data_IF_649687400592
#
_entry.id   IF_649687400592
#
_cell.length_a   1.000
_cell.length_b   1.000
_cell.length_c   1.000
_cell.angle_alpha   90.00
_cell.angle_beta   90.00
_cell.angle_gamma   90.00
#
_symmetry.space_group_name_H-M   'P 1'
#
loop_
_entity.id
_entity.type
_entity.pdbx_description
1 polymer ?
#
# COMPACT_ATOMS: atom_id res chain seq x y z
N UNK A 1 1.73 -52.39 -14.54
CA UNK A 1 1.39 -52.05 -12.96
C UNK A 1 2.44 -51.80 -11.86
N UNK A 2 2.48 -50.73 -11.26
CA UNK A 2 1.72 -49.99 -11.10
C UNK A 2 3.14 -48.25 -10.98
N UNK A 3 2.42 -46.90 -11.36
CA UNK A 3 2.71 -45.69 -11.70
C UNK A 3 2.75 -45.15 -10.22
N UNK A 4 3.92 -44.66 -9.67
CA UNK A 4 3.89 -44.56 -8.55
C UNK A 4 4.40 -42.58 -8.46
N UNK A 5 3.88 -41.46 -9.12
CA UNK A 5 3.94 -39.99 -9.06
C UNK A 5 4.71 -39.34 -7.66
N UNK A 6 5.85 -39.27 -7.97
CA UNK A 6 6.76 -38.53 -6.86
C UNK A 6 6.21 -37.16 -7.02
N UNK A 7 5.03 -36.48 -6.24
CA UNK A 7 4.88 -35.71 -6.14
C UNK A 7 5.96 -34.51 -5.31
N UNK A 8 6.63 -33.83 -6.35
CA UNK A 8 7.54 -32.48 -5.73
C UNK A 8 6.97 -31.24 -5.31
N UNK A 9 6.61 -31.33 -3.72
CA UNK A 9 5.92 -29.75 -3.09
C UNK A 9 7.01 -28.82 -3.05
N UNK A 10 7.39 -28.04 -4.33
CA UNK A 10 8.21 -26.71 -3.86
C UNK A 10 7.34 -25.91 -3.26
N UNK A 11 7.09 -25.77 -1.92
CA UNK A 11 6.78 -24.81 -0.80
C UNK A 11 7.82 -23.30 -1.34
N UNK A 12 6.73 -22.38 -2.08
CA UNK A 12 7.22 -21.04 -2.34
C UNK A 12 7.42 -20.60 -0.65
N UNK A 13 8.84 -20.48 -0.54
CA UNK A 13 8.94 -19.70 0.93
C UNK A 13 9.14 -18.33 0.44
N UNK A 14 8.18 -17.58 0.26
CA UNK A 14 8.82 -16.64 -0.07
C UNK A 14 9.94 -15.82 1.15
N UNK A 15 10.83 -15.70 1.04
CA UNK A 15 11.79 -14.88 1.93
C UNK A 15 11.67 -13.73 1.85
N UNK A 16 11.28 -13.16 2.92
CA UNK A 16 11.15 -12.11 3.23
C UNK A 16 12.37 -11.35 3.71
N UNK A 17 13.51 -10.90 3.10
CA UNK A 17 14.20 -10.04 3.24
C UNK A 17 13.49 -9.00 4.44
N UNK A 18 14.40 -9.62 5.77
CA UNK A 18 14.34 -8.64 7.22
C UNK A 18 15.45 -7.87 7.04
N UNK A 19 15.65 -7.14 5.96
CA UNK A 19 16.51 -5.73 6.37
C UNK A 19 16.39 -4.45 6.56
N UNK A 20 16.96 -4.00 7.27
CA UNK A 20 16.66 -2.35 7.60
C UNK A 20 16.49 -1.52 6.45
N UNK A 21 15.29 -1.23 6.06
CA UNK A 21 15.42 -0.31 4.96
C UNK A 21 15.99 1.38 5.08
N UNK A 22 16.86 1.74 4.09
CA UNK A 22 18.04 3.03 3.97
C UNK A 22 17.36 3.69 2.80
N UNK A 23 16.50 4.49 2.64
CA UNK A 23 15.65 4.83 1.46
C UNK A 23 15.60 5.85 0.71
N UNK A 24 16.23 5.24 -0.66
CA UNK A 24 15.73 5.58 -1.42
C UNK A 24 14.94 4.65 -2.42
N UNK A 25 14.16 5.21 -2.97
CA UNK A 25 12.98 3.94 -3.69
C UNK A 25 14.06 3.82 -5.22
N UNK A 26 14.23 2.02 -5.12
CA UNK A 26 15.24 2.01 -5.74
C UNK A 26 13.69 1.85 -7.57
N UNK A 27 14.84 1.30 -8.61
CA UNK A 27 14.29 1.51 -10.02
C UNK A 27 13.35 0.05 -9.98
N UNK A 28 13.95 -0.81 -8.99
CA UNK A 28 13.12 -2.25 -8.71
C UNK A 28 12.43 -2.18 -8.12
N UNK A 29 11.78 -1.24 -7.31
CA UNK A 29 10.42 -1.30 -6.67
C UNK A 29 9.41 -1.27 -6.71
N UNK A 30 8.32 -2.44 -6.57
CA UNK A 30 7.39 -2.35 -7.24
C UNK A 30 6.32 -1.18 -7.40
N UNK A 31 5.87 -0.78 -8.95
CA UNK A 31 5.03 -0.13 -9.27
C UNK A 31 3.39 0.05 -9.18
N UNK A 32 2.67 0.83 -8.36
CA UNK A 32 1.57 0.62 -8.28
C UNK A 32 0.65 0.42 -9.47
N UNK A 33 0.92 1.01 -10.44
CA UNK A 33 0.08 0.74 -11.50
C UNK A 33 0.90 -1.05 -12.40
N UNK A 34 1.69 -1.48 -12.16
CA UNK A 34 2.44 -2.77 -12.75
C UNK A 34 1.45 -3.45 -12.00
N UNK A 35 1.34 -3.31 -10.59
CA UNK A 35 0.91 -4.85 -9.75
C UNK A 35 -0.68 -4.11 -9.91
N UNK A 36 -1.01 -3.08 -10.17
CA UNK A 36 -3.10 -3.10 -10.42
C UNK A 36 -2.96 -4.08 -11.82
N UNK A 37 -2.31 -3.89 -12.82
CA UNK A 37 -2.54 -3.99 -14.13
C UNK A 37 -2.48 -6.19 -13.60
N UNK A 38 -1.93 -6.18 -13.04
CA UNK A 38 -1.36 -7.70 -12.38
C UNK A 38 -2.86 -7.91 -11.62
N UNK A 39 -3.41 -7.57 -10.86
CA UNK A 39 -4.28 -7.61 -9.94
C UNK A 39 -3.87 -7.81 -8.17
N UNK A 40 -2.45 -7.59 -8.25
CA UNK A 40 -1.49 -8.19 -7.40
C UNK A 40 -1.59 -6.83 -6.15
N UNK A 41 -1.70 -6.91 -4.88
CA UNK A 41 -2.19 -5.71 -3.96
C UNK A 41 -1.19 -6.59 -2.67
N UNK A 42 -0.03 -6.13 -2.54
CA UNK A 42 0.61 -6.71 -1.68
C UNK A 42 0.34 -6.11 -0.25
N UNK A 43 0.45 -6.58 0.75
CA UNK A 43 0.88 -6.15 2.44
C UNK A 43 2.10 -5.30 3.13
N UNK A 44 2.81 -5.43 2.22
CA UNK A 44 3.52 -4.21 2.25
C UNK A 44 4.47 -3.43 1.49
N UNK A 45 4.25 -1.87 1.50
CA UNK A 45 4.65 -1.21 0.37
C UNK A 45 6.25 -0.46 1.01
N UNK A 46 6.90 0.15 -0.04
CA UNK A 46 7.25 1.24 0.00
C UNK A 46 7.51 2.48 -0.82
N UNK A 47 6.94 3.16 -0.15
CA UNK A 47 6.48 4.53 -0.51
C UNK A 47 7.03 5.74 -0.02
N UNK A 48 7.08 6.83 -0.94
CA UNK A 48 6.79 8.20 -0.60
C UNK A 48 5.82 8.78 0.30
N UNK A 49 5.99 9.42 1.56
CA UNK A 49 4.83 10.47 2.16
C UNK A 49 4.58 11.21 1.22
N UNK A 50 3.38 11.59 0.90
CA UNK A 50 3.04 12.91 0.53
C UNK A 50 2.43 13.97 1.47
N UNK A 51 1.05 13.63 2.35
CA UNK A 51 0.40 14.46 3.02
C UNK A 51 -0.83 13.48 3.93
N UNK A 52 -1.18 14.16 4.48
CA UNK A 52 -2.95 14.21 5.38
C UNK A 52 -4.16 14.48 4.68
N UNK A 53 -4.98 13.20 4.58
CA UNK A 53 -6.53 14.14 4.40
C UNK A 53 -7.68 13.19 5.05
N UNK A 54 -7.96 13.77 6.16
CA UNK A 54 -8.97 13.21 6.64
C UNK A 54 -8.29 12.56 8.00
N UNK A 55 -8.82 11.35 7.50
CA UNK A 55 -8.68 9.48 7.91
C UNK A 55 -7.64 8.96 7.48
N UNK A 56 -6.94 9.01 6.28
CA UNK A 56 -5.96 8.45 5.22
C UNK A 56 -5.04 9.84 5.45
N UNK A 57 -3.65 8.67 5.31
CA UNK A 57 -2.46 8.97 5.10
C UNK A 57 -2.27 8.66 3.07
N UNK A 58 -1.77 9.83 2.39
CA UNK A 58 -1.73 9.62 0.82
C UNK A 58 0.31 9.35 0.90
N UNK A 59 0.31 8.45 0.08
CA UNK A 59 1.26 8.16 -0.29
C UNK A 59 1.27 7.60 -1.77
N UNK A 60 2.99 7.74 -2.37
CA UNK A 60 2.76 7.38 -3.72
C UNK A 60 4.39 7.00 -3.78
N UNK A 61 4.25 6.05 -5.31
CA UNK A 61 5.62 5.26 -5.56
C UNK A 61 6.49 6.20 -6.61
N UNK A 62 7.78 5.58 -7.03
CA UNK A 62 8.24 6.67 -7.82
C UNK A 62 7.65 7.57 -9.06
N UNK A 63 6.60 6.74 -9.69
CA UNK A 63 6.00 6.75 -10.84
C UNK A 63 4.85 8.18 -10.63
N UNK A 64 4.94 8.44 -9.16
CA UNK A 64 3.49 9.49 -8.74
C UNK A 64 2.23 8.69 -8.70
N UNK A 65 2.50 6.99 -8.63
CA UNK A 65 1.11 6.70 -8.61
C UNK A 65 0.83 6.79 -7.66
N UNK A 66 -0.67 7.21 -6.70
CA UNK A 66 -1.04 7.06 -5.27
C UNK A 66 -1.94 6.17 -5.13
N UNK A 67 -1.52 6.23 -3.63
CA UNK A 67 -1.73 5.24 -2.69
C UNK A 67 -2.47 5.52 -1.50
N UNK A 68 -3.71 5.31 -0.91
CA UNK A 68 -4.09 5.68 0.33
C UNK A 68 -4.31 4.76 1.44
N UNK A 69 -3.83 5.38 2.78
CA UNK A 69 -4.07 4.21 4.03
C UNK A 69 -4.81 5.20 4.99
N UNK A 70 -5.76 4.16 5.41
CA UNK A 70 -6.60 4.87 6.24
C UNK A 70 -5.75 4.31 7.91
N UNK A 71 -5.69 5.50 8.24
CA UNK A 71 -5.20 5.29 9.37
C UNK A 71 -6.20 5.45 10.55
N UNK A 72 -6.90 5.93 10.48
CA UNK A 72 -7.46 5.98 12.42
C UNK A 72 -9.28 5.71 12.05
N UNK A 73 -10.09 5.01 13.09
CA UNK A 73 -11.40 4.91 12.41
C UNK A 73 -12.51 6.18 12.48
N UNK A 74 -12.22 7.03 12.93
CA UNK A 74 -12.89 8.51 12.67
C UNK A 74 -11.98 9.93 13.28
N UNK A 75 -12.22 10.96 13.39
CA UNK A 75 -11.81 12.08 14.02
C UNK A 75 -11.29 12.45 15.28
N UNK A 76 -12.15 11.72 16.11
CA UNK A 76 -11.86 11.21 17.62
C UNK A 76 -11.15 10.18 18.03
N UNK A 77 -10.16 9.34 17.08
CA UNK A 77 -9.12 8.73 17.48
C UNK A 77 -7.78 9.13 17.54
N UNK A 78 -7.35 10.05 18.53
CA UNK A 78 -6.34 10.37 19.18
C UNK A 78 -4.90 9.73 19.15
N UNK A 79 -5.12 8.52 19.31
CA UNK A 79 -3.88 7.66 19.56
C UNK A 79 -3.79 7.36 18.09
N UNK A 80 -4.23 7.34 17.29
CA UNK A 80 -3.79 7.11 15.85
C UNK A 80 -3.38 8.32 15.40
N UNK A 81 -3.66 9.65 15.37
CA UNK A 81 -3.22 10.38 15.44
C UNK A 81 -1.52 10.59 15.76
N UNK A 82 -1.38 10.00 17.43
CA UNK A 82 -0.16 10.05 18.06
C UNK A 82 0.83 9.31 17.00
N UNK A 83 0.78 8.27 16.53
CA UNK A 83 1.26 6.98 16.23
C UNK A 83 2.17 7.66 14.67
N UNK A 84 1.60 8.96 14.00
CA UNK A 84 1.62 9.49 12.82
C UNK A 84 2.46 10.64 12.99
N UNK A 85 2.68 11.35 14.10
CA UNK A 85 2.78 12.58 14.28
C UNK A 85 4.78 12.96 13.60
N UNK A 86 5.23 11.97 13.11
CA UNK A 86 6.60 12.49 12.78
C UNK A 86 6.89 11.64 11.34
N UNK A 87 5.28 11.93 10.45
CA UNK A 87 5.40 11.77 9.25
C UNK A 87 6.16 13.14 8.60
N UNK A 88 6.99 12.71 7.42
CA UNK A 88 7.47 13.92 6.84
C UNK A 88 6.87 13.88 5.26
N UNK A 89 6.43 14.72 4.95
CA UNK A 89 6.07 14.82 3.07
C UNK A 89 7.90 14.64 2.22
N UNK A 90 8.03 13.96 1.56
CA UNK A 90 9.04 13.61 0.24
C UNK A 90 9.92 12.70 1.21
N UNK A 91 9.84 11.82 2.28
CA UNK A 91 10.10 10.43 2.97
C UNK A 91 10.06 9.79 2.54
N UNK A 92 10.63 8.10 2.22
CA UNK A 92 10.47 6.83 2.14
C UNK A 92 10.32 6.57 3.24
N UNK A 93 9.13 5.39 3.31
CA UNK A 93 8.68 4.48 4.84
C UNK A 93 8.50 3.31 3.92
N UNK A 94 8.54 2.45 4.73
CA UNK A 94 7.68 0.88 4.75
C UNK A 94 6.55 1.09 5.15
N UNK A 95 5.50 0.76 4.44
CA UNK A 95 4.20 0.78 4.91
C UNK A 95 3.20 -0.30 4.60
N UNK A 96 2.81 -1.26 6.05
CA UNK A 96 2.37 -2.33 5.79
C UNK A 96 0.72 -1.98 6.05
N UNK A 97 0.01 -2.67 5.49
CA UNK A 97 -1.43 -2.76 5.39
C UNK A 97 -2.20 -3.69 4.80
N UNK A 98 -3.82 -3.70 4.75
CA UNK A 98 -4.93 -4.92 4.35
C UNK A 98 -5.52 -3.73 3.30
N UNK A 99 -6.13 -4.36 2.21
CA UNK A 99 -6.51 -3.79 1.18
C UNK A 99 -7.81 -3.82 1.68
N UNK A 100 -8.53 -2.46 1.33
CA UNK A 100 -9.93 -2.90 1.89
C UNK A 100 -10.83 -1.91 0.89
N UNK A 101 -10.48 -1.41 -0.49
CA UNK A 101 -10.95 -1.51 -1.47
C UNK A 101 -10.23 0.08 -2.34
N UNK A 102 -11.39 0.76 -3.13
CA UNK A 102 -10.28 2.05 -3.90
C UNK A 102 -11.63 2.88 -3.70
N UNK A 103 -10.43 3.93 -3.92
CA UNK A 103 -11.71 5.38 -4.80
C UNK A 103 -11.58 5.46 -5.76
N UNK A 104 -12.76 5.56 -6.37
CA UNK A 104 -13.53 6.08 -7.78
C UNK A 104 -12.36 7.71 -8.09
N UNK A 105 -11.73 7.00 -9.44
CA UNK A 105 -11.29 8.64 -10.37
C UNK A 105 -12.17 9.26 -10.72
N UNK A 106 -13.58 9.61 -10.27
CA UNK A 106 -14.25 9.98 -10.67
C UNK A 106 -13.87 12.10 -10.63
N UNK A 107 -13.17 12.80 -11.63
CA UNK A 107 -12.56 13.87 -11.46
C UNK A 107 -14.19 14.62 -12.48
N UNK A 108 -14.99 15.40 -11.90
CA UNK A 108 -15.69 16.22 -12.49
C UNK A 108 -16.34 17.53 -11.09
N UNK A 109 -15.57 18.55 -10.99
CA UNK A 109 -15.91 19.66 -10.30
C UNK A 109 -15.69 19.14 -8.32
N UNK A 110 -14.29 19.90 -8.49
CA UNK A 110 -13.95 20.66 -7.27
C UNK A 110 -14.07 20.03 -5.75
N UNK A 111 -14.57 18.32 -5.63
CA UNK A 111 -14.53 18.29 -4.36
C UNK A 111 -14.27 16.52 -4.72
N UNK A 112 -13.23 15.96 -4.12
CA UNK A 112 -12.80 14.52 -4.23
C UNK A 112 -13.94 14.10 -3.14
N UNK A 113 -14.69 13.40 -3.61
CA UNK A 113 -15.54 12.63 -2.45
C UNK A 113 -14.97 11.07 -2.52
N UNK A 114 -14.35 11.18 -1.67
CA UNK A 114 -13.59 9.71 -1.25
C UNK A 114 -14.58 8.92 -0.18
N UNK A 115 -15.36 8.38 -1.18
CA UNK A 115 -15.72 7.36 -0.41
C UNK A 115 -15.40 5.83 -1.47
N UNK A 116 -14.97 5.35 -0.14
CA UNK A 116 -14.42 3.91 -0.53
C UNK A 116 -15.40 2.75 -1.03
N UNK A 117 -15.34 2.71 -2.00
CA UNK A 117 -16.29 1.52 -2.58
C UNK A 117 -15.82 0.26 -1.48
N UNK A 118 -16.55 0.66 -0.60
CA UNK A 118 -16.23 -0.92 0.90
C UNK A 118 -16.41 -2.00 0.47
N UNK A 119 -15.26 -2.65 -0.66
CA UNK A 119 -15.84 -4.31 -1.10
C UNK A 119 -15.13 -5.08 -0.11
N UNK A 120 -16.65 -5.64 0.51
CA UNK A 120 -15.98 -6.51 2.22
C UNK A 120 -15.40 -8.24 1.22
N UNK A 121 -14.82 -7.91 0.20
CA UNK A 121 -14.09 -9.33 0.06
C UNK A 121 -13.18 -8.54 -1.25
N UNK A 122 -11.52 -9.66 -0.68
CA UNK A 122 -10.46 -9.42 -1.69
C UNK A 122 -10.74 -9.62 -3.15
N UNK A 123 -11.44 -10.96 -3.49
CA UNK A 123 -11.72 -10.78 -4.66
C UNK A 123 -12.64 -10.09 -5.51
N UNK A 124 -13.62 -9.41 -4.75
CA UNK A 124 -14.19 -8.10 -5.74
C UNK A 124 -13.39 -7.06 -5.78
N UNK A 125 -12.66 -6.83 -5.06
CA UNK A 125 -11.82 -5.77 -4.91
C UNK A 125 -11.31 -5.86 -6.48
N UNK A 126 -10.19 -7.01 -6.70
CA UNK A 126 -9.76 -7.36 -7.89
C UNK A 126 -9.92 -7.50 -8.82
N UNK A 127 -11.82 -8.11 -8.31
CA UNK A 127 -12.39 -7.52 -10.20
C UNK A 127 -13.05 -6.29 -10.05
N UNK A 128 -13.12 -5.61 -9.40
CA UNK A 128 -13.63 -4.12 -9.80
C UNK A 128 -12.45 -3.58 -10.42
N UNK A 129 -10.98 -3.55 -9.90
CA UNK A 129 -10.00 -2.85 -10.45
C UNK A 129 -9.38 -3.56 -11.89
N UNK A 130 -10.03 -4.98 -12.72
CA UNK A 130 -10.29 -5.26 -13.60
C UNK A 130 -10.84 -4.12 -14.27
N UNK A 131 -12.38 -3.80 -14.07
CA UNK A 131 -13.15 -2.75 -14.60
C UNK A 131 -12.69 -1.75 -14.31
N UNK A 132 -12.53 -0.98 -13.40
CA UNK A 132 -11.61 0.66 -12.97
C UNK A 132 -10.19 0.67 -13.15
N UNK A 133 -9.40 0.00 -13.62
CA UNK A 133 -7.67 0.59 -13.48
C UNK A 133 -7.33 1.62 -13.34
N UNK A 134 -8.41 2.73 -13.54
CA UNK A 134 -7.62 4.09 -13.30
C UNK A 134 -8.25 4.33 -10.79
N UNK A 135 -8.98 3.41 -10.87
CA UNK A 135 -9.45 3.58 -9.28
C UNK A 135 -8.02 3.79 -8.39
N UNK A 136 -8.22 4.19 -7.42
CA UNK A 136 -6.59 4.32 -6.08
C UNK A 136 -6.88 3.40 -5.29
N UNK A 137 -6.31 2.61 -4.97
CA UNK A 137 -5.67 1.59 -4.17
C UNK A 137 -5.98 2.18 -2.44
N UNK A 138 -6.89 1.53 -1.78
CA UNK A 138 -7.35 1.99 -0.46
C UNK A 138 -7.14 0.61 0.54
N UNK A 139 -6.32 1.24 1.52
CA UNK A 139 -5.33 -0.11 2.54
C UNK A 139 -6.16 0.88 4.10
N UNK A 140 -6.43 -0.52 4.79
CA UNK A 140 -6.23 0.15 7.07
C UNK A 140 -4.94 -0.19 7.19
N UNK A 141 -4.41 0.76 7.46
CA UNK A 141 -2.63 1.04 7.85
C UNK A 141 -2.92 0.01 9.15
N UNK A 142 -1.79 -0.86 8.73
CA UNK A 142 -1.20 -1.54 10.62
C UNK A 142 -0.01 -1.17 10.99
N UNK A 143 1.18 -0.50 10.33
CA UNK A 143 1.81 -0.09 10.40
C UNK A 143 3.17 0.50 9.36
N UNK A 144 3.83 1.74 10.11
CA UNK A 144 4.69 2.01 9.55
C UNK A 144 5.99 2.45 10.02
N UNK A 145 6.84 2.70 9.67
CA UNK A 145 7.99 2.20 9.56
C UNK A 145 9.24 3.43 9.04
N UNK A 146 9.52 4.67 9.76
CA UNK A 146 10.41 5.65 9.29
C UNK A 146 11.91 5.31 8.76
N UNK A 147 12.62 5.04 7.23
CA UNK A 147 13.80 4.96 7.12
C UNK A 147 14.50 5.70 8.36
N UNK A 148 15.28 5.51 8.84
CA UNK A 148 16.64 6.59 9.66
C UNK A 148 17.89 6.59 8.52
N UNK A 149 17.72 7.98 8.92
CA UNK A 149 19.23 8.48 7.69
C UNK A 149 20.45 8.29 8.94
N UNK A 150 20.28 7.42 9.97
CA UNK A 150 21.09 7.28 10.82
C UNK A 150 22.14 5.97 10.74
N UNK A 151 21.78 5.21 9.33
CA UNK A 151 22.93 4.67 9.51
C UNK A 151 23.97 5.18 7.77
N UNK A 152 23.68 6.36 7.40
CA UNK A 152 24.47 6.97 6.37
C UNK A 152 26.42 7.72 7.20
N UNK A 153 26.49 7.94 8.15
CA UNK A 153 27.56 8.18 9.13
C UNK A 153 28.20 7.09 9.95
N UNK A 154 28.25 6.18 9.46
CA UNK A 154 29.76 5.10 9.76
C UNK A 154 30.26 4.85 9.52
#
# INVERSE_FOLDING_TARGET
MKFFYLMLLIGFVSIYSEGKYEGILSSTDPRINDLKKKGEFPQEWKLIFRDKDEDYLIFYDIEGAEIYFKYRRDKFDREAVYRIDGLFPGQAYRVRGQLIGFFEAYSTSEKKNYFPAVYRKLKDVQEENKKHPENIPVYKLNSLESTSIDEILK
#
